data_IF_697905895607
#
_entry.id   IF_697905895607
#
_cell.length_a   1.000
_cell.length_b   1.000
_cell.length_c   1.000
_cell.angle_alpha   90.00
_cell.angle_beta   90.00
_cell.angle_gamma   90.00
#
_symmetry.space_group_name_H-M   'P 1'
#
loop_
_entity.id
_entity.type
_entity.pdbx_description
1 polymer ?
#
# COMPACT_ATOMS: atom_id res chain seq x y z
N UNK A 1 -0.01 13.83 19.21
CA UNK A 1 -0.82 12.87 19.28
C UNK A 1 -0.32 11.83 18.09
N UNK A 2 -0.02 10.71 17.49
CA UNK A 2 0.16 9.95 17.05
C UNK A 2 -1.13 9.19 16.24
N UNK A 3 -1.00 9.54 14.19
CA UNK A 3 -2.04 9.17 13.71
C UNK A 3 -1.50 8.14 12.59
N UNK A 4 -2.03 7.13 12.58
CA UNK A 4 -1.57 5.95 11.15
C UNK A 4 -2.83 6.05 9.81
N UNK A 5 -1.71 6.30 8.94
CA UNK A 5 -2.94 6.41 7.46
C UNK A 5 -2.46 5.42 6.75
N UNK A 6 -3.48 5.13 6.31
CA UNK A 6 -3.86 3.59 5.29
C UNK A 6 -3.87 3.78 3.65
N UNK A 7 -3.14 3.59 2.93
CA UNK A 7 -3.64 3.88 1.84
C UNK A 7 -3.75 2.03 1.53
N UNK A 8 -5.40 1.58 0.68
CA UNK A 8 -5.80 0.63 0.45
C UNK A 8 -5.09 -0.38 -0.20
N UNK A 9 -4.39 -1.65 -0.73
CA UNK A 9 -3.35 -2.10 -1.40
C UNK A 9 -3.77 -3.38 -0.79
N UNK A 10 -4.03 -4.59 -1.82
CA UNK A 10 -3.50 -6.22 -1.60
C UNK A 10 -1.73 -6.38 -1.42
N UNK A 11 -1.39 -6.22 -2.74
CA UNK A 11 0.14 -6.23 -2.51
C UNK A 11 0.90 -4.47 -2.12
N UNK A 12 0.05 -3.71 -2.07
CA UNK A 12 0.84 -2.79 -2.02
C UNK A 12 -0.24 -2.09 -0.50
N UNK A 13 -0.27 -3.09 0.49
CA UNK A 13 -1.10 -2.09 1.76
C UNK A 13 -0.26 -0.82 2.64
N UNK A 14 -0.47 0.14 1.72
CA UNK A 14 0.87 1.55 2.51
C UNK A 14 -0.02 1.47 3.50
N UNK A 15 1.07 2.33 4.64
CA UNK A 15 0.45 3.23 5.85
C UNK A 15 2.23 4.28 5.81
N UNK A 16 1.69 4.89 6.69
CA UNK A 16 2.36 5.77 7.30
C UNK A 16 1.73 6.35 8.85
N UNK A 17 2.62 5.83 9.39
CA UNK A 17 2.69 6.51 10.85
C UNK A 17 3.21 7.93 11.12
N UNK A 18 1.84 8.83 11.35
CA UNK A 18 2.83 10.48 11.86
C UNK A 18 2.50 11.21 12.74
N UNK A 19 3.68 12.01 13.99
CA UNK A 19 3.27 12.82 14.89
C UNK A 19 2.02 13.99 14.24
N UNK A 20 1.44 14.39 14.94
CA UNK A 20 0.33 15.55 14.05
C UNK A 20 0.75 16.52 14.87
N UNK A 21 1.75 16.72 16.02
CA UNK A 21 2.39 18.10 16.42
C UNK A 21 3.42 18.82 15.21
N UNK A 22 4.01 17.74 14.90
CA UNK A 22 5.61 18.26 13.98
C UNK A 22 5.67 17.42 12.68
N UNK A 23 4.65 16.88 12.55
CA UNK A 23 4.36 16.28 11.16
C UNK A 23 5.74 15.16 10.50
N UNK A 24 6.04 14.82 12.11
CA UNK A 24 7.28 13.87 11.37
C UNK A 24 6.79 12.55 11.43
N UNK A 25 7.96 11.84 10.51
CA UNK A 25 7.21 10.46 10.68
C UNK A 25 8.08 9.56 11.42
N UNK A 26 6.88 8.15 11.36
CA UNK A 26 7.45 7.81 13.34
C UNK A 26 7.80 5.94 12.51
N UNK A 27 6.58 6.09 11.33
CA UNK A 27 6.80 4.59 10.74
C UNK A 27 6.13 4.58 9.18
N UNK A 28 6.89 4.36 8.67
CA UNK A 28 6.28 4.45 6.72
C UNK A 28 6.69 3.33 5.75
N UNK A 29 6.11 2.42 5.60
CA UNK A 29 5.98 1.75 4.39
C UNK A 29 4.81 0.91 3.53
N UNK A 30 5.33 -0.28 3.12
CA UNK A 30 4.30 -1.14 2.24
C UNK A 30 4.33 -2.50 3.49
N UNK A 31 2.88 -2.91 3.47
CA UNK A 31 2.47 -4.27 3.68
C UNK A 31 1.90 -4.94 2.23
N UNK A 32 2.02 -6.38 2.29
CA UNK A 32 2.05 -7.45 1.39
C UNK A 32 0.92 -8.49 2.52
N UNK A 33 -0.66 -8.26 1.52
CA UNK A 33 -1.41 -9.06 2.63
C UNK A 33 -2.07 -9.83 1.29
N UNK A 34 -1.25 -10.20 0.46
CA UNK A 34 -1.60 -11.30 -0.61
C UNK A 34 -1.81 -12.14 -0.46
N UNK A 35 -2.89 -13.09 -0.57
CA UNK A 35 -2.62 -14.86 -0.08
C UNK A 35 -2.29 -15.46 -1.22
N UNK A 36 -2.39 -14.83 -2.98
CA UNK A 36 -2.36 -15.08 -4.16
C UNK A 36 -0.71 -15.90 -3.98
N UNK A 37 -0.38 -17.23 -4.51
CA UNK A 37 0.72 -17.64 -5.29
C UNK A 37 1.74 -16.94 -5.66
N UNK A 38 2.86 -16.58 -5.19
CA UNK A 38 4.02 -15.94 -6.20
C UNK A 38 4.43 -16.80 -7.09
N UNK A 39 5.06 -15.80 -8.25
CA UNK A 39 6.11 -16.47 -9.60
C UNK A 39 7.19 -16.63 -8.71
N UNK A 40 7.96 -17.88 -9.00
CA UNK A 40 8.96 -18.69 -8.22
C UNK A 40 10.63 -18.87 -9.38
N UNK A 41 10.15 -17.39 -10.54
CA UNK A 41 11.14 -17.38 -11.48
C UNK A 41 12.06 -16.08 -10.79
N UNK A 42 13.62 -16.28 -10.99
CA UNK A 42 14.81 -15.37 -10.01
C UNK A 42 14.87 -14.61 -11.36
N UNK A 43 14.88 -13.29 -10.92
CA UNK A 43 15.58 -12.16 -11.75
C UNK A 43 16.70 -11.65 -11.17
N UNK A 44 18.46 -11.99 -11.74
CA UNK A 44 19.33 -11.30 -10.95
C UNK A 44 19.26 -11.67 -9.55
N UNK A 45 18.98 -13.11 -9.27
CA UNK A 45 18.73 -13.55 -7.77
C UNK A 45 17.70 -13.38 -7.26
N UNK A 46 16.72 -12.31 -7.42
CA UNK A 46 15.66 -11.66 -6.66
C UNK A 46 14.13 -12.78 -7.42
N UNK A 47 13.54 -13.25 -6.45
CA UNK A 47 12.25 -13.87 -7.05
C UNK A 47 11.01 -12.52 -7.41
N UNK A 48 10.38 -13.05 -8.92
CA UNK A 48 9.23 -11.94 -9.28
C UNK A 48 8.37 -12.06 -7.77
N UNK A 49 7.58 -11.24 -8.20
CA UNK A 49 6.56 -10.45 -6.95
C UNK A 49 5.12 -10.64 -7.85
N UNK A 50 5.13 -11.64 -9.20
CA UNK A 50 3.86 -11.13 -9.80
C UNK A 50 3.15 -12.31 -9.35
N UNK A 51 1.92 -12.18 -9.38
CA UNK A 51 1.39 -13.50 -9.37
C UNK A 51 1.54 -14.62 -9.79
N UNK A 52 1.24 -15.92 -9.63
CA UNK A 52 1.50 -17.18 -10.45
C UNK A 52 0.13 -17.76 -11.02
N UNK A 53 0.00 -17.64 -12.51
CA UNK A 53 -1.19 -18.58 -13.10
C UNK A 53 -1.09 -19.49 -14.00
N UNK A 54 0.17 -20.42 -14.00
CA UNK A 54 0.42 -21.69 -13.61
C UNK A 54 1.43 -22.24 -13.41
N UNK A 55 1.60 -23.39 -13.10
CA UNK A 55 2.51 -24.66 -12.48
C UNK A 55 3.25 -25.57 -13.14
N UNK A 56 4.47 -25.59 -13.24
CA UNK A 56 4.99 -27.20 -13.82
C UNK A 56 3.99 -28.09 -13.44
N UNK A 57 3.48 -29.45 -13.95
CA UNK A 57 2.87 -30.50 -13.42
C UNK A 57 3.48 -30.81 -12.66
N UNK A 58 4.71 -31.14 -12.90
CA UNK A 58 5.64 -32.68 -12.31
C UNK A 58 6.29 -31.77 -11.47
N UNK A 59 6.88 -30.93 -10.82
CA UNK A 59 7.56 -30.21 -9.82
C UNK A 59 6.91 -28.79 -8.84
N UNK A 60 5.48 -28.71 -9.48
CA UNK A 60 4.55 -27.72 -8.63
C UNK A 60 5.93 -26.15 -8.78
N UNK A 61 6.33 -25.77 -9.54
CA UNK A 61 7.14 -24.54 -9.93
C UNK A 61 6.22 -23.22 -10.40
N UNK A 62 6.21 -22.81 -10.42
CA UNK A 62 5.13 -21.37 -10.21
C UNK A 62 5.63 -20.66 -11.26
N UNK A 63 4.58 -19.73 -11.76
CA UNK A 63 5.10 -18.95 -13.15
C UNK A 63 4.00 -17.51 -13.25
N UNK A 64 4.25 -16.67 -13.20
CA UNK A 64 3.34 -15.67 -13.76
C UNK A 64 3.28 -15.57 -15.33
N UNK A 65 2.41 -14.98 -15.55
CA UNK A 65 1.60 -14.71 -17.40
C UNK A 65 2.96 -14.97 -18.15
N UNK A 66 3.95 -13.67 -17.64
CA UNK A 66 5.00 -13.28 -18.59
C UNK A 66 5.76 -14.21 -18.26
N UNK A 67 6.24 -14.72 -17.06
CA UNK A 67 7.12 -15.83 -17.21
C UNK A 67 7.02 -17.64 -17.58
N UNK A 68 5.96 -17.45 -18.29
CA UNK A 68 5.03 -18.88 -18.57
C UNK A 68 5.55 -18.99 -20.02
N UNK A 69 5.97 -17.52 -20.57
CA UNK A 69 6.37 -17.12 -21.84
C UNK A 69 7.78 -17.33 -22.61
N UNK A 70 8.43 -17.85 -20.99
CA UNK A 70 10.29 -17.31 -21.50
C UNK A 70 10.84 -19.42 -22.19
N UNK A 71 11.57 -18.82 -22.83
CA UNK A 71 12.51 -20.24 -23.68
C UNK A 71 12.57 -21.59 -22.55
N UNK A 72 13.22 -20.78 -21.92
CA UNK A 72 13.69 -21.53 -20.50
C UNK A 72 12.38 -23.08 -20.25
N UNK A 73 11.35 -22.65 -20.37
CA UNK A 73 9.90 -22.98 -19.96
C UNK A 73 8.90 -23.47 -21.06
N UNK A 74 9.57 -22.86 -22.27
CA UNK A 74 8.53 -24.27 -23.47
C UNK A 74 8.28 -25.06 -23.82
N UNK A 75 9.02 -26.12 -23.01
CA UNK A 75 8.99 -27.63 -23.49
C UNK A 75 8.11 -28.03 -21.82
N UNK A 76 7.87 -27.44 -20.92
CA UNK A 76 7.46 -27.84 -19.58
C UNK A 76 5.90 -27.74 -19.81
N UNK A 77 5.04 -29.21 -19.46
CA UNK A 77 3.98 -29.44 -18.75
C UNK A 77 3.48 -28.30 -18.22
N UNK A 78 2.84 -27.30 -18.26
CA UNK A 78 1.65 -26.47 -17.21
C UNK A 78 0.63 -26.84 -16.85
N UNK A 79 -0.10 -26.10 -15.67
CA UNK A 79 -1.14 -26.42 -15.48
C UNK A 79 -1.23 -25.36 -14.72
N UNK A 80 -2.86 -25.38 -15.11
CA UNK A 80 -3.50 -23.62 -14.17
C UNK A 80 -3.28 -23.75 -12.40
N UNK A 81 -2.66 -22.64 -11.69
CA UNK A 81 -2.39 -22.62 -10.62
C UNK A 81 -3.95 -22.61 -9.75
N UNK A 82 -4.12 -23.79 -9.14
CA UNK A 82 -5.42 -24.06 -8.45
C UNK A 82 -6.13 -22.57 -7.71
N UNK A 83 -7.14 -22.36 -7.98
CA UNK A 83 -8.10 -21.49 -7.17
C UNK A 83 -7.96 -21.37 -5.90
N UNK A 84 -8.04 -20.33 -4.75
CA UNK A 84 -8.32 -20.47 -3.61
C UNK A 84 -9.89 -20.86 -3.15
N UNK A 85 -10.16 -21.69 -2.33
CA UNK A 85 -11.38 -21.97 -2.24
C UNK A 85 -12.04 -20.82 -1.51
N UNK A 86 -11.93 -20.09 -0.54
CA UNK A 86 -12.58 -19.25 0.38
C UNK A 86 -11.50 -17.71 0.36
N UNK A 87 -10.85 -17.12 -0.53
CA UNK A 87 -10.17 -16.38 -0.75
C UNK A 87 -10.40 -14.98 -0.11
N UNK A 88 -11.02 -14.31 0.59
CA UNK A 88 -11.56 -13.62 1.20
C UNK A 88 -11.54 -13.87 2.90
N UNK A 89 -11.85 -14.98 3.10
CA UNK A 89 -10.92 -15.38 4.73
C UNK A 89 -9.88 -15.90 4.76
N UNK A 90 -9.36 -16.26 3.61
CA UNK A 90 -7.76 -16.59 3.59
C UNK A 90 -7.36 -14.88 3.54
N UNK A 91 -7.46 -14.32 2.92
CA UNK A 91 -7.29 -12.75 2.99
C UNK A 91 -7.64 -11.67 4.45
N UNK A 92 -8.30 -11.92 4.42
CA UNK A 92 -8.27 -11.39 6.21
C UNK A 92 -7.94 -11.99 7.12
N UNK A 93 -7.31 -13.47 7.62
CA UNK A 93 -6.51 -13.73 7.57
C UNK A 93 -5.18 -13.43 7.66
N UNK A 94 -4.58 -12.62 6.66
CA UNK A 94 -3.01 -12.52 6.24
C UNK A 94 -3.44 -10.82 6.51
N UNK A 95 -4.94 -10.19 6.69
CA UNK A 95 -4.49 -8.60 7.19
C UNK A 95 -4.34 -8.91 8.65
N UNK A 96 -5.19 -9.59 9.49
CA UNK A 96 -4.75 -9.34 10.87
C UNK A 96 -3.48 -9.90 11.03
N UNK A 97 -2.56 -11.10 10.52
CA UNK A 97 -1.63 -11.49 11.10
C UNK A 97 -0.40 -10.33 10.40
N UNK A 98 -0.87 -9.45 9.35
CA UNK A 98 0.27 -8.82 8.76
C UNK A 98 0.07 -7.63 9.79
N UNK A 99 -1.07 -7.45 10.03
CA UNK A 99 -1.00 -5.74 11.31
C UNK A 99 -0.90 -6.29 12.50
N UNK A 100 -1.13 -7.66 13.16
CA UNK A 100 -0.54 -8.22 14.54
C UNK A 100 1.43 -8.12 14.60
N UNK A 101 1.41 -8.24 13.54
CA UNK A 101 3.14 -8.27 13.92
C UNK A 101 3.66 -6.66 14.02
N UNK A 102 2.92 -5.41 13.68
CA UNK A 102 3.19 -3.99 13.39
C UNK A 102 2.74 -3.43 14.53
N UNK A 103 2.86 -3.93 16.07
CA UNK A 103 2.68 -3.43 17.45
C UNK A 103 2.87 -2.07 17.88
N UNK A 104 3.67 -1.22 16.81
CA UNK A 104 3.82 0.48 17.16
C UNK A 104 2.80 0.92 16.52
N UNK A 105 1.30 -0.21 15.83
CA UNK A 105 0.24 0.72 15.27
C UNK A 105 -0.81 0.92 16.36
N UNK A 106 -0.79 -0.11 17.20
CA UNK A 106 -1.56 0.23 18.01
C UNK A 106 -1.39 1.29 19.26
N UNK A 107 0.00 2.11 19.38
CA UNK A 107 0.37 3.46 19.90
C UNK A 107 -0.38 4.47 19.23
N UNK A 108 -1.40 4.03 17.75
CA UNK A 108 -1.79 5.62 17.59
C UNK A 108 -2.96 6.19 17.91
N UNK A 109 -3.23 7.47 18.32
CA UNK A 109 -4.73 7.64 18.87
C UNK A 109 -6.20 7.24 17.63
N UNK A 110 -5.73 7.58 16.68
CA UNK A 110 -6.54 8.18 15.00
C UNK A 110 -5.92 7.27 14.46
N UNK A 111 -6.98 6.51 13.43
CA UNK A 111 -6.52 5.79 12.30
C UNK A 111 -7.29 6.37 11.23
N UNK A 112 -6.84 6.57 10.32
CA UNK A 112 -7.25 7.03 8.66
C UNK A 112 -7.25 6.13 7.65
N UNK A 113 -8.23 6.12 7.15
CA UNK A 113 -8.09 5.18 6.04
C UNK A 113 -8.95 5.33 4.65
N UNK A 114 -8.13 5.01 3.71
CA UNK A 114 -8.83 5.67 2.32
C UNK A 114 -9.90 4.72 2.39
N UNK A 115 -10.79 5.55 1.60
CA UNK A 115 -12.13 5.32 1.19
C UNK A 115 -12.97 4.25 0.20
N UNK A 116 -12.43 3.33 -0.06
CA UNK A 116 -12.84 2.88 -1.53
C UNK A 116 -14.05 2.90 -2.03
N UNK A 117 -14.43 3.10 -2.84
CA UNK A 117 -15.67 3.04 -4.00
C UNK A 117 -15.67 1.74 -4.21
N UNK A 118 -16.99 1.45 -3.34
CA UNK A 118 -18.03 -0.17 -3.25
C UNK A 118 -18.66 -0.16 -4.76
N UNK A 119 -18.76 0.51 -5.72
CA UNK A 119 -19.87 -0.31 -6.84
C UNK A 119 -18.38 -0.78 -8.11
N UNK A 120 -16.68 -0.49 -7.74
CA UNK A 120 -15.83 -0.06 -8.32
C UNK A 120 -15.11 -1.29 -8.26
N UNK A 121 -14.81 -1.01 -6.99
CA UNK A 121 -13.63 -2.45 -5.97
C UNK A 121 -14.14 -2.85 -5.35
N UNK A 122 -15.17 -3.75 -5.20
CA UNK A 122 -15.79 -4.68 -3.94
C UNK A 122 -14.34 -5.52 -3.08
N UNK A 123 -13.87 -5.87 -3.93
CA UNK A 123 -12.55 -6.57 -2.95
C UNK A 123 -12.04 -5.40 -1.85
N UNK A 124 -11.52 -4.15 -2.56
CA UNK A 124 -10.81 -3.37 -1.98
C UNK A 124 -11.67 -3.05 -0.83
N UNK A 125 -13.03 -3.25 -1.19
CA UNK A 125 -14.50 -2.63 -0.04
C UNK A 125 -13.73 -3.15 0.73
N UNK A 126 -13.82 -4.27 1.17
CA UNK A 126 -13.93 -5.16 1.87
C UNK A 126 -12.15 -5.26 2.74
N UNK A 127 -11.56 -5.12 2.16
CA UNK A 127 -10.17 -4.79 2.70
C UNK A 127 -10.38 -3.79 3.85
N UNK A 128 -10.59 -2.63 2.92
CA UNK A 128 -10.79 -1.31 3.89
C UNK A 128 -11.44 -1.69 5.02
N UNK A 129 -12.99 -2.42 5.26
CA UNK A 129 -13.73 -2.62 6.04
C UNK A 129 -13.16 -3.73 7.04
N UNK A 130 -11.86 -4.56 6.22
CA UNK A 130 -11.49 -5.49 7.50
C UNK A 130 -10.28 -4.58 8.00
N UNK A 131 -10.06 -3.96 7.43
CA UNK A 131 -8.23 -2.88 8.20
C UNK A 131 -9.15 -2.16 9.00
N UNK A 132 -10.61 -1.41 8.87
CA UNK A 132 -11.57 -0.86 9.94
C UNK A 132 -11.62 -1.61 11.36
N UNK A 133 -12.05 -2.74 11.28
CA UNK A 133 -12.55 -3.43 12.00
C UNK A 133 -11.85 -3.86 12.78
N UNK A 134 -10.24 -4.32 12.83
CA UNK A 134 -9.30 -4.67 13.30
C UNK A 134 -8.63 -3.84 14.25
N UNK A 135 -9.10 -2.68 13.55
CA UNK A 135 -8.14 -1.25 14.68
C UNK A 135 -9.44 -1.05 15.50
N UNK A 136 -10.84 -1.31 15.09
CA UNK A 136 -12.31 -0.94 15.93
C UNK A 136 -12.24 -2.10 17.23
N UNK A 137 -11.61 -3.56 16.67
CA UNK A 137 -11.70 -4.36 17.98
C UNK A 137 -10.63 -4.28 18.46
N UNK A 138 -8.95 -3.43 18.64
CA UNK A 138 -8.34 -3.45 19.65
C UNK A 138 -8.24 -2.65 20.87
N UNK A 139 -9.25 -2.00 20.43
CA UNK A 139 -9.47 -1.20 22.09
C UNK A 139 -8.82 0.09 22.36
N UNK A 140 -7.64 0.14 21.44
CA UNK A 140 -6.63 0.98 22.24
C UNK A 140 -6.71 2.50 21.49
N UNK A 141 -7.59 2.37 20.03
CA UNK A 141 -7.61 3.19 18.57
C UNK A 141 -8.93 4.47 19.29
N UNK A 142 -9.14 5.33 19.78
CA UNK A 142 -9.95 6.27 19.92
C UNK A 142 -10.44 6.83 19.18
N UNK A 143 -10.59 6.64 17.60
CA UNK A 143 -11.02 7.06 16.40
C UNK A 143 -10.59 6.13 14.96
N UNK A 144 -11.58 6.10 14.17
CA UNK A 144 -11.17 5.68 12.79
C UNK A 144 -12.10 6.52 11.97
N UNK A 145 -11.44 6.63 11.13
CA UNK A 145 -12.26 7.58 9.73
C UNK A 145 -11.65 7.07 8.65
N UNK A 146 -12.47 7.69 7.73
CA UNK A 146 -12.76 7.24 6.11
C UNK A 146 -12.07 8.46 5.63
N UNK A 147 -11.12 9.05 4.86
CA UNK A 147 -10.97 9.66 3.75
C UNK A 147 -10.96 9.53 2.63
N UNK A 148 -11.79 10.61 1.88
CA UNK A 148 -11.75 10.40 0.49
C UNK A 148 -10.11 10.51 -0.33
N UNK A 149 -9.80 9.79 -1.49
CA UNK A 149 -8.55 10.07 -2.36
C UNK A 149 -8.88 11.29 -2.82
N UNK A 150 -9.65 11.78 -2.99
CA UNK A 150 -9.59 12.95 -3.75
C UNK A 150 -9.11 14.27 -2.94
N UNK A 151 -8.79 14.06 -1.82
CA UNK A 151 -8.49 14.92 -0.51
C UNK A 151 -6.72 15.50 -0.73
N UNK A 152 -6.11 14.47 -0.84
CA UNK A 152 -4.38 13.94 -0.82
C UNK A 152 -3.94 14.67 -1.35
N UNK A 153 -4.13 15.76 -2.40
CA UNK A 153 -3.47 16.58 -3.17
C UNK A 153 -3.59 17.99 -2.67
N UNK A 154 -4.66 18.14 -1.78
CA UNK A 154 -5.03 19.71 -1.07
C UNK A 154 -4.09 19.71 0.25
N UNK A 155 -2.83 19.30 0.66
CA UNK A 155 -2.07 18.79 1.66
C UNK A 155 -0.85 19.94 1.31
N UNK A 156 -0.94 19.88 0.03
CA UNK A 156 0.46 20.24 -0.41
C UNK A 156 0.21 21.74 -0.66
N UNK A 157 1.76 22.39 -0.07
CA UNK A 157 1.91 23.44 0.60
C UNK A 157 3.07 24.12 -0.20
N UNK A 158 3.57 23.52 -1.04
CA UNK A 158 5.05 23.87 -2.00
C UNK A 158 4.49 24.86 -3.41
N UNK A 159 5.45 25.06 -3.69
CA UNK A 159 5.55 25.81 -5.17
C UNK A 159 4.72 25.24 -6.20
N UNK A 160 4.19 25.57 -6.65
CA UNK A 160 3.17 25.18 -8.38
C UNK A 160 4.42 24.16 -9.19
N UNK A 161 3.97 22.65 -9.48
CA UNK A 161 4.80 21.91 -9.56
C UNK A 161 4.13 21.73 -11.59
N UNK A 162 4.99 21.74 -12.33
CA UNK A 162 4.32 22.49 -13.79
C UNK A 162 3.98 20.58 -14.14
N UNK A 163 3.14 20.25 -15.06
CA UNK A 163 2.71 18.79 -15.28
C UNK A 163 1.68 18.98 -16.34
N UNK A 164 2.15 18.78 -18.01
CA UNK A 164 1.73 18.65 -18.77
C UNK A 164 0.64 17.50 -19.37
N UNK A 165 1.10 16.60 -17.83
CA UNK A 165 0.07 15.34 -18.25
C UNK A 165 -1.62 15.51 -18.52
N UNK A 166 -2.33 15.21 -18.93
CA UNK A 166 -3.47 15.41 -19.86
C UNK A 166 -4.38 14.41 -19.03
N UNK A 167 -4.08 13.07 -18.98
CA UNK A 167 -5.34 11.98 -18.14
C UNK A 167 -4.75 12.37 -16.89
N UNK A 168 -6.33 12.69 -16.14
CA UNK A 168 -6.20 12.92 -14.53
C UNK A 168 -5.46 12.14 -13.63
N UNK A 169 -5.67 10.82 -13.53
CA UNK A 169 -5.39 9.44 -12.70
C UNK A 169 -3.76 9.76 -12.88
N UNK A 170 -3.41 10.07 -14.08
CA UNK A 170 -1.44 9.82 -14.40
C UNK A 170 -1.18 10.84 -13.76
N UNK A 171 -1.78 11.94 -14.27
CA UNK A 171 -1.15 13.42 -13.20
C UNK A 171 -1.59 13.19 -11.84
N UNK A 172 -2.34 13.13 -11.29
CA UNK A 172 -2.64 12.70 -9.52
C UNK A 172 -1.79 11.93 -9.01
N UNK A 173 -1.24 10.69 -9.79
CA UNK A 173 -0.13 10.02 -9.68
C UNK A 173 1.57 10.50 -9.51
N UNK A 174 1.36 11.25 -10.56
CA UNK A 174 2.69 12.21 -10.96
C UNK A 174 2.70 13.35 -9.60
N UNK A 175 1.82 14.32 -9.50
CA UNK A 175 1.51 15.18 -8.30
C UNK A 175 2.07 14.71 -7.44
N UNK A 176 1.28 14.14 -6.66
CA UNK A 176 1.44 13.02 -5.52
C UNK A 176 2.82 12.83 -5.28
N UNK A 177 3.82 11.92 -6.18
CA UNK A 177 5.07 11.97 -5.72
C UNK A 177 6.08 13.01 -5.80
N UNK A 178 5.34 13.83 -6.52
CA UNK A 178 6.26 15.14 -6.60
C UNK A 178 6.03 16.30 -5.43
N UNK A 179 4.77 15.81 -5.35
CA UNK A 179 4.30 16.66 -3.39
C UNK A 179 4.95 16.43 -2.12
N UNK A 180 5.03 14.86 -2.20
CA UNK A 180 5.54 14.27 -0.98
C UNK A 180 7.29 14.27 -1.12
N UNK A 181 7.54 14.42 -2.26
CA UNK A 181 9.08 14.65 -2.60
C UNK A 181 9.42 16.15 -1.46
N UNK A 182 8.64 16.85 -1.76
CA UNK A 182 8.94 18.25 -1.68
C UNK A 182 8.73 18.45 -0.13
N UNK A 183 7.56 18.00 0.13
CA UNK A 183 7.04 17.92 1.28
C UNK A 183 8.10 17.09 2.99
N UNK A 184 8.31 15.86 2.55
CA UNK A 184 9.67 15.22 3.20
C UNK A 184 10.77 16.13 3.17
N UNK A 185 11.86 16.62 1.90
CA UNK A 185 12.53 17.65 2.55
C UNK A 185 12.84 18.62 3.00
N UNK A 186 11.29 19.35 3.41
CA UNK A 186 10.87 20.54 3.63
C UNK A 186 11.10 20.43 5.45
N UNK A 187 10.68 19.13 5.65
CA UNK A 187 10.28 18.93 7.11
C UNK A 187 11.82 18.16 7.88
N UNK A 188 12.44 18.84 8.41
CA UNK A 188 13.90 18.48 8.55
C UNK A 188 13.91 17.76 10.46
N UNK A 189 12.24 16.93 10.39
CA UNK A 189 12.40 15.98 11.54
C UNK A 189 12.46 14.87 11.06
N UNK A 190 12.39 14.72 9.59
CA UNK A 190 11.68 13.56 8.83
C UNK A 190 13.25 12.74 8.59
N UNK A 191 13.08 11.73 9.08
CA UNK A 191 14.55 10.68 9.41
C UNK A 191 14.82 10.72 7.78
N UNK A 192 16.42 10.98 7.44
CA UNK A 192 17.10 10.51 6.57
C UNK A 192 16.34 8.96 5.81
N UNK A 193 16.67 8.24 6.13
CA UNK A 193 16.04 7.00 6.29
C UNK A 193 14.81 6.40 5.08
N UNK A 194 13.70 8.10 5.84
CA UNK A 194 12.81 7.62 4.82
C UNK A 194 12.88 8.19 3.78
N UNK A 195 13.23 9.67 3.57
CA UNK A 195 14.33 9.86 2.14
C UNK A 195 14.82 8.74 1.02
N UNK A 196 15.68 8.31 1.90
CA UNK A 196 16.14 7.03 1.11
C UNK A 196 15.11 5.76 0.51
N UNK A 197 14.18 5.31 1.38
CA UNK A 197 13.00 4.66 1.61
C UNK A 197 12.21 4.86 -0.06
N UNK A 198 11.86 6.22 -0.02
CA UNK A 198 10.80 6.75 -0.71
C UNK A 198 11.82 6.62 -2.07
N UNK A 199 12.50 7.28 -2.24
CA UNK A 199 13.52 7.31 -3.39
C UNK A 199 14.02 6.09 -4.12
N UNK A 200 13.71 5.42 -3.36
CA UNK A 200 14.50 3.81 -3.78
C UNK A 200 13.51 3.12 -4.30
N UNK A 201 12.03 3.56 -3.76
CA UNK A 201 10.85 2.51 -4.02
C UNK A 201 10.54 2.67 -5.38
N UNK A 202 9.81 1.25 -5.42
CA UNK A 202 9.49 1.64 -6.84
C UNK A 202 7.85 1.60 -6.82
N UNK A 203 7.78 2.36 -5.78
CA UNK A 203 5.81 2.46 -5.47
C UNK A 203 5.94 3.33 -4.49
N UNK A 204 6.53 4.57 -5.22
CA UNK A 204 6.42 5.50 -4.81
C UNK A 204 4.62 6.62 -4.45
N UNK A 205 4.25 5.83 -5.47
CA UNK A 205 2.62 6.66 -5.24
C UNK A 205 1.81 6.00 -4.22
N UNK A 206 1.77 4.58 -4.38
CA UNK A 206 1.50 4.08 -2.48
C UNK A 206 1.47 4.37 -1.36
N UNK A 207 2.83 4.89 -1.24
CA UNK A 207 3.49 5.40 -0.60
C UNK A 207 3.25 6.91 -0.05
N UNK A 208 3.48 7.78 -1.15
CA UNK A 208 2.94 9.19 -1.33
C UNK A 208 1.43 9.55 -0.88
N UNK A 209 0.81 8.47 -1.20
CA UNK A 209 -0.77 8.28 -0.78
C UNK A 209 -1.38 8.52 0.51
N UNK A 210 -0.65 7.27 1.18
CA UNK A 210 -0.50 7.12 2.66
C UNK A 210 -0.14 8.38 3.49
N UNK A 211 1.32 9.38 2.67
CA UNK A 211 1.39 10.20 3.22
C UNK A 211 0.70 11.44 3.29
N UNK A 212 0.29 11.48 2.07
CA UNK A 212 -0.42 13.03 1.97
C UNK A 212 -1.41 12.76 2.34
N UNK A 213 -2.33 11.91 2.67
CA UNK A 213 -3.82 11.80 3.05
C UNK A 213 -3.49 11.94 4.78
N UNK A 214 -2.35 11.11 5.73
CA UNK A 214 -2.34 12.12 6.78
C UNK A 214 -1.76 12.99 7.20
N UNK A 215 -1.67 14.27 6.40
CA UNK A 215 -0.84 15.56 6.27
C UNK A 215 -1.95 15.96 5.33
N UNK A 216 -3.25 15.77 4.90
CA UNK A 216 -4.50 16.21 5.13
C UNK A 216 -5.04 16.22 5.67
N UNK A 217 -5.40 15.16 6.73
CA UNK A 217 -6.05 14.90 7.99
C UNK A 217 -5.84 16.08 9.34
N UNK A 218 -4.56 16.00 9.26
CA UNK A 218 -3.89 16.71 10.17
C UNK A 218 -4.39 18.22 9.74
N UNK A 219 -4.42 18.68 9.11
CA UNK A 219 -4.39 20.10 8.25
C UNK A 219 -5.60 20.25 8.42
N UNK A 220 -6.94 19.77 8.07
CA UNK A 220 -8.51 20.53 7.76
C UNK A 220 -9.21 19.53 8.29
N UNK A 221 -8.83 18.59 9.43
CA UNK A 221 -10.33 17.57 10.50
C UNK A 221 -9.78 17.57 11.56
N UNK A 222 -8.35 17.13 12.16
CA UNK A 222 -7.86 18.14 13.51
C UNK A 222 -8.00 19.31 13.63
#
# INVERSE_FOLDING_TARGET
>A
MKILSFDVGIKNLAYCQLDSEDKSILDWGILNISVEPTCQHKIKGKCCENTAKKMVKDTGFRLCTSHTKLKCYKDLKLKNTPKLKNPMFDLGKSIIKTLDEKKNFLESEIVIIENQPALKNPTMKSVQMIVYSYFLMKGSIKEIQMINARNKLKSYTGPKVECDIKETYKRNKFLAIQYTRYMLYQNQLISHDYHKLFEESKKKDDLSDSYLQGLYFIDNIK
#
